data_IF_898313816027
#
_entry.id   IF_898313816027
#
_cell.length_a   1.000
_cell.length_b   1.000
_cell.length_c   1.000
_cell.angle_alpha   90.00
_cell.angle_beta   90.00
_cell.angle_gamma   90.00
#
_symmetry.space_group_name_H-M   'P 1'
#
loop_
_entity.id
_entity.type
_entity.pdbx_description
1 polymer ?
#
# COMPACT_ATOMS: atom_id res chain seq x y z
N UNK A 1 53.37 16.27 -44.76
CA UNK A 1 53.01 16.93 -43.44
C UNK A 1 52.06 16.22 -42.70
N UNK A 2 52.70 15.93 -41.71
CA UNK A 2 52.13 15.13 -40.87
C UNK A 2 50.50 15.71 -40.10
N UNK A 3 49.32 15.22 -39.70
CA UNK A 3 48.41 14.92 -39.07
C UNK A 3 47.77 13.66 -38.33
N UNK A 4 47.98 13.24 -37.12
CA UNK A 4 47.39 12.15 -36.40
C UNK A 4 46.02 12.68 -35.48
N UNK A 5 45.01 11.26 -35.76
CA UNK A 5 44.32 10.98 -35.05
C UNK A 5 43.57 9.71 -35.31
N UNK A 6 43.98 9.07 -34.35
CA UNK A 6 43.09 8.52 -32.86
C UNK A 6 42.18 7.28 -33.89
N UNK A 7 42.37 6.24 -33.53
CA UNK A 7 42.10 5.26 -32.07
C UNK A 7 40.52 5.27 -31.97
N UNK A 8 39.84 4.44 -32.54
CA UNK A 8 40.14 2.42 -31.82
C UNK A 8 39.07 1.89 -31.50
N UNK A 9 39.08 0.68 -32.93
CA UNK A 9 38.07 -0.17 -32.35
C UNK A 9 36.71 -0.36 -32.06
N UNK A 10 35.89 -0.89 -32.72
CA UNK A 10 34.72 -1.16 -32.63
C UNK A 10 34.98 -2.54 -32.32
N UNK A 11 33.74 -3.12 -30.77
CA UNK A 11 33.24 -4.48 -30.51
C UNK A 11 32.91 -4.47 -29.12
N UNK A 12 31.74 -5.18 -29.22
CA UNK A 12 30.81 -5.02 -27.52
C UNK A 12 29.63 -4.66 -27.85
N UNK A 13 28.75 -5.86 -28.64
CA UNK A 13 27.76 -5.77 -27.99
C UNK A 13 27.29 -6.28 -26.71
N UNK A 14 26.23 -5.91 -26.32
CA UNK A 14 25.66 -6.32 -25.05
C UNK A 14 24.41 -4.95 -24.44
N UNK A 15 22.90 -5.29 -25.01
CA UNK A 15 21.85 -4.84 -24.25
C UNK A 15 21.92 -3.71 -23.01
N UNK A 16 21.94 -2.34 -23.39
CA UNK A 16 21.39 -1.57 -22.37
C UNK A 16 20.08 -1.28 -22.20
N UNK A 17 19.88 -2.76 -20.86
CA UNK A 17 18.28 -2.81 -20.20
C UNK A 17 18.48 -1.46 -19.30
N UNK A 18 17.85 -0.56 -20.10
CA UNK A 18 17.51 0.63 -19.07
C UNK A 18 15.77 0.85 -19.14
N UNK A 19 15.70 0.22 -18.04
CA UNK A 19 14.22 0.96 -17.09
C UNK A 19 14.60 1.08 -15.79
N UNK A 20 14.93 1.86 -15.36
CA UNK A 20 14.59 2.61 -13.90
C UNK A 20 13.62 1.90 -12.53
N UNK A 21 14.68 0.93 -11.63
CA UNK A 21 14.18 1.10 -10.32
C UNK A 21 14.49 2.40 -9.64
N UNK A 22 13.07 3.02 -9.72
CA UNK A 22 12.85 4.38 -9.07
C UNK A 22 13.30 3.75 -7.38
N UNK A 23 14.43 3.50 -7.00
CA UNK A 23 14.32 3.67 -5.42
C UNK A 23 14.01 5.54 -5.26
N UNK A 24 13.38 5.37 -4.98
CA UNK A 24 12.90 7.64 -4.72
C UNK A 24 11.79 7.31 -3.75
N UNK A 25 12.66 8.32 -2.96
CA UNK A 25 11.53 9.66 -2.33
C UNK A 25 10.35 9.12 -1.62
N UNK A 26 10.37 9.16 -0.47
CA UNK A 26 9.31 8.95 0.62
C UNK A 26 8.07 10.46 0.71
N UNK A 27 7.94 10.86 -0.36
CA UNK A 27 7.61 12.11 -0.39
C UNK A 27 5.70 11.79 -0.50
N UNK A 28 5.27 12.39 0.62
CA UNK A 28 3.91 12.39 0.97
C UNK A 28 2.91 11.99 0.52
N UNK A 29 3.14 11.27 0.29
CA UNK A 29 1.89 9.87 -0.41
C UNK A 29 0.46 9.97 0.03
N UNK A 30 -0.35 10.08 -0.64
CA UNK A 30 -2.25 10.44 -0.48
C UNK A 30 -2.07 9.00 0.95
N UNK A 31 -3.13 9.36 2.31
CA UNK A 31 -2.58 8.29 3.49
C UNK A 31 -3.40 7.53 3.10
N UNK A 32 -4.01 6.76 1.52
CA UNK A 32 -4.19 5.45 0.71
C UNK A 32 -3.25 4.56 0.76
N UNK A 33 -3.18 3.82 1.08
CA UNK A 33 -2.37 2.24 1.04
C UNK A 33 -3.25 1.56 -0.04
N UNK A 34 -2.53 1.47 -1.09
CA UNK A 34 -3.19 0.53 -2.24
C UNK A 34 -2.75 -0.77 -1.78
N UNK A 35 -3.60 -1.45 -1.26
CA UNK A 35 -3.14 -3.43 -1.21
C UNK A 35 -2.44 -3.49 -2.41
N UNK A 36 -1.94 -3.86 -2.59
CA UNK A 36 -1.02 -4.90 -4.37
C UNK A 36 -0.81 -5.65 -3.34
N UNK A 37 -1.09 -7.44 -2.39
CA UNK A 37 -0.25 -8.00 -2.28
C UNK A 37 0.84 -9.12 -3.10
N UNK A 38 1.67 -8.42 -2.78
CA UNK A 38 3.05 -8.92 -3.53
C UNK A 38 3.62 -9.83 -2.57
N UNK A 39 3.62 -10.48 -1.82
CA UNK A 39 4.91 -11.58 -1.80
C UNK A 39 4.83 -12.20 -0.26
N UNK A 40 5.34 -13.12 -0.03
CA UNK A 40 5.95 -14.05 0.86
C UNK A 40 6.02 -13.70 2.05
N UNK A 41 5.78 -13.09 2.81
CA UNK A 41 5.86 -12.87 4.37
C UNK A 41 4.95 -13.78 5.08
N UNK A 42 5.34 -14.54 5.94
CA UNK A 42 4.75 -15.26 6.65
C UNK A 42 3.96 -14.71 7.80
N UNK A 43 4.32 -13.15 7.84
CA UNK A 43 3.22 -12.28 8.37
C UNK A 43 2.60 -11.59 7.85
N UNK A 44 1.06 -12.28 7.62
CA UNK A 44 0.18 -10.91 6.61
C UNK A 44 0.45 -9.80 6.73
N UNK A 45 -0.44 -9.22 5.64
CA UNK A 45 -0.03 -7.73 5.72
C UNK A 45 -0.69 -6.72 6.37
N UNK A 46 0.00 -5.62 6.78
CA UNK A 46 -0.43 -4.76 8.27
C UNK A 46 -0.41 -3.46 7.92
N UNK A 47 -1.05 -2.92 8.84
CA UNK A 47 -1.50 -1.34 8.55
C UNK A 47 -0.98 -0.63 10.03
N UNK A 48 0.16 0.45 9.81
CA UNK A 48 0.21 1.25 10.41
C UNK A 48 -0.22 2.18 10.66
N UNK A 49 -0.86 3.24 12.07
CA UNK A 49 -1.78 4.03 12.14
C UNK A 49 -1.33 5.15 13.19
N UNK A 50 -1.25 6.32 12.96
CA UNK A 50 -0.62 7.05 13.93
C UNK A 50 -2.19 7.13 15.03
N UNK A 51 -1.86 7.31 16.69
CA UNK A 51 -2.96 8.09 17.14
C UNK A 51 -3.83 9.55 16.68
N UNK A 52 -4.86 9.49 16.92
CA UNK A 52 -5.80 10.56 16.06
C UNK A 52 -5.40 11.37 14.94
N UNK A 53 -4.78 10.18 14.25
CA UNK A 53 -4.81 10.49 13.03
C UNK A 53 -5.49 9.15 11.70
N UNK A 54 -5.94 10.03 11.03
CA UNK A 54 -6.75 8.72 10.08
C UNK A 54 -6.39 8.36 8.92
N UNK A 55 -5.44 6.60 8.49
CA UNK A 55 -5.27 6.33 7.51
C UNK A 55 -6.49 5.38 6.38
N UNK A 56 -6.16 5.37 5.33
CA UNK A 56 -7.45 4.86 4.34
C UNK A 56 -6.55 4.40 3.80
N UNK A 57 -7.44 3.04 3.45
CA UNK A 57 -7.03 1.73 2.73
C UNK A 57 -8.49 1.72 1.79
N UNK A 58 -7.75 1.62 0.38
CA UNK A 58 -8.78 1.23 -0.84
C UNK A 58 -8.37 0.15 -1.21
N UNK A 59 -9.86 -0.57 -1.50
CA UNK A 59 -9.74 -1.62 -2.40
C UNK A 59 -10.25 -1.55 -3.64
N UNK A 60 -9.23 -2.71 -4.38
CA UNK A 60 -9.96 -2.54 -5.66
C UNK A 60 -10.81 -2.73 -6.37
N UNK A 61 -11.01 -1.46 -7.63
CA UNK A 61 -12.17 -1.27 -8.67
C UNK A 61 -13.13 -2.85 -8.85
N UNK A 62 -14.01 -2.33 -8.03
CA UNK A 62 -15.30 -4.03 -7.97
C UNK A 62 -15.21 -4.74 -6.95
N UNK A 63 -14.17 -4.16 -5.75
CA UNK A 63 -14.43 -4.82 -4.61
C UNK A 63 -15.22 -4.07 -3.41
N UNK A 64 -15.81 -4.64 -2.91
CA UNK A 64 -17.23 -3.94 -2.39
C UNK A 64 -16.82 -5.00 -0.85
N UNK A 65 -17.10 -4.18 0.21
CA UNK A 65 -16.77 -4.56 1.65
C UNK A 65 -18.39 -5.52 1.96
N UNK A 66 -18.99 -6.08 2.44
CA UNK A 66 -19.67 -7.27 2.93
C UNK A 66 -19.79 -6.73 4.42
N UNK A 67 -18.65 -7.32 4.85
CA UNK A 67 -18.64 -7.21 6.55
C UNK A 67 -17.23 -6.93 7.12
N UNK A 68 -16.88 -6.67 8.35
CA UNK A 68 -15.55 -6.01 8.45
C UNK A 68 -15.82 -6.91 10.24
N UNK A 69 -14.84 -7.33 10.67
CA UNK A 69 -15.11 -7.58 12.19
C UNK A 69 -13.38 -7.07 12.94
N UNK A 70 -12.95 -6.57 13.65
CA UNK A 70 -12.25 -6.39 14.53
C UNK A 70 -11.76 -7.05 16.05
N UNK A 71 -10.70 -7.20 15.70
CA UNK A 71 -10.36 -8.39 17.39
C UNK A 71 -10.67 -7.62 18.47
N UNK A 72 -9.97 -6.53 18.64
CA UNK A 72 -10.13 -5.54 19.74
C UNK A 72 -10.72 -4.45 19.46
N UNK A 73 -11.91 -4.73 19.16
CA UNK A 73 -12.59 -2.64 18.95
C UNK A 73 -12.09 -1.57 19.89
N UNK A 74 -11.36 -2.15 20.73
CA UNK A 74 -11.38 -0.76 22.30
C UNK A 74 -9.54 -0.18 21.21
N UNK A 75 -10.40 1.37 21.05
CA UNK A 75 -9.60 2.14 20.64
C UNK A 75 -9.36 2.32 19.04
N UNK A 76 -9.78 1.53 18.10
CA UNK A 76 -9.40 1.32 17.19
C UNK A 76 -11.37 2.01 16.41
N UNK A 77 -11.30 3.00 15.83
CA UNK A 77 -12.36 3.87 14.86
C UNK A 77 -12.39 3.32 13.24
N UNK A 78 -13.07 2.54 13.15
CA UNK A 78 -13.24 1.95 11.56
C UNK A 78 -14.39 2.10 10.87
N UNK A 79 -14.72 3.14 9.95
CA UNK A 79 -15.78 3.67 8.93
C UNK A 79 -15.20 3.26 7.37
N UNK A 80 -16.46 2.89 6.87
CA UNK A 80 -16.50 2.46 5.47
C UNK A 80 -17.22 3.60 4.87
N UNK A 81 -16.37 4.22 3.60
CA UNK A 81 -17.15 4.92 2.70
C UNK A 81 -16.71 4.19 1.26
N UNK A 82 -17.23 4.93 0.35
CA UNK A 82 -17.07 4.74 -1.65
C UNK A 82 -16.39 5.83 -1.86
N UNK A 83 -15.36 5.58 -2.54
CA UNK A 83 -14.96 6.73 -3.63
C UNK A 83 -15.49 5.79 -4.94
N UNK A 84 -15.34 7.11 -5.84
CA UNK A 84 -15.82 7.36 -7.49
C UNK A 84 -17.03 6.52 -7.90
N UNK A 85 -17.61 6.31 -8.87
CA UNK A 85 -19.13 6.27 -9.42
C UNK A 85 -19.00 5.25 -10.44
N UNK A 86 -19.92 4.30 -10.31
CA UNK A 86 -20.07 3.31 -11.18
C UNK A 86 -19.61 2.30 -11.20
N UNK A 87 -18.36 2.15 -12.66
CA UNK A 87 -17.65 0.96 -12.39
C UNK A 87 -16.37 1.45 -11.97
N UNK A 88 -16.12 2.43 -11.77
CA UNK A 88 -14.73 3.02 -10.78
C UNK A 88 -15.44 3.16 -9.29
N UNK A 89 -16.11 2.62 -9.05
CA UNK A 89 -16.24 2.68 -7.66
C UNK A 89 -15.79 1.77 -6.27
N UNK A 90 -14.83 2.65 -6.03
CA UNK A 90 -13.66 1.62 -4.97
C UNK A 90 -14.51 1.60 -3.31
N UNK A 91 -14.43 1.03 -2.92
CA UNK A 91 -15.11 0.97 -1.14
C UNK A 91 -13.35 1.25 -0.51
N UNK A 92 -13.56 2.41 0.35
CA UNK A 92 -12.91 2.80 1.23
C UNK A 92 -13.22 2.34 2.41
N UNK A 93 -11.77 2.28 3.35
CA UNK A 93 -11.73 1.86 4.55
C UNK A 93 -11.03 2.90 5.24
N UNK A 94 -11.52 3.83 6.23
CA UNK A 94 -10.91 4.89 6.94
C UNK A 94 -10.49 4.21 8.35
N UNK A 95 -9.66 4.45 8.91
CA UNK A 95 -8.93 3.70 10.32
C UNK A 95 -8.48 4.83 11.14
N UNK A 96 -9.10 5.06 12.07
CA UNK A 96 -7.99 5.44 12.97
C UNK A 96 -7.61 5.22 14.46
N UNK A 97 -6.57 5.36 15.06
CA UNK A 97 -6.04 4.74 16.66
C UNK A 97 -6.38 6.01 17.48
N UNK A 98 -6.94 5.34 18.77
CA UNK A 98 -7.01 6.28 19.83
C UNK A 98 -5.53 5.87 20.45
N UNK A 99 -5.67 6.97 21.65
CA UNK A 99 -4.62 6.46 22.80
C UNK A 99 -4.75 4.94 23.26
N UNK A 100 -6.05 4.45 23.22
CA UNK A 100 -6.08 3.42 23.83
C UNK A 100 -6.01 2.24 22.86
N UNK A 101 -5.54 2.61 21.80
CA UNK A 101 -5.31 1.54 20.21
C UNK A 101 -4.19 0.90 20.98
N UNK A 102 -4.46 -0.99 20.77
CA UNK A 102 -3.34 -1.65 21.24
C UNK A 102 -3.29 -2.13 19.41
N UNK A 103 -1.92 -3.33 19.20
CA UNK A 103 -2.19 -4.21 18.69
C UNK A 103 -2.87 -5.30 18.31
N UNK A 104 -3.85 -5.29 17.38
CA UNK A 104 -4.65 -6.25 16.51
C UNK A 104 -5.03 -6.68 15.45
N UNK A 105 -6.26 -7.35 14.91
CA UNK A 105 -6.55 -7.67 13.71
C UNK A 105 -7.50 -7.03 13.10
N UNK A 106 -7.86 -7.26 11.56
CA UNK A 106 -8.79 -6.40 11.12
C UNK A 106 -9.18 -7.82 10.39
N UNK A 107 -10.49 -8.38 9.97
CA UNK A 107 -11.18 -9.56 9.11
C UNK A 107 -12.26 -8.34 8.39
N UNK A 108 -11.62 -8.54 6.78
CA UNK A 108 -12.71 -7.88 5.96
C UNK A 108 -13.26 -8.41 5.12
N UNK A 109 -14.65 -8.82 5.20
CA UNK A 109 -14.98 -10.29 3.97
C UNK A 109 -15.76 -8.87 2.86
N UNK A 110 -14.62 -9.41 1.64
CA UNK A 110 -15.83 -8.60 0.08
C UNK A 110 -16.33 -9.45 -0.44
N UNK A 111 -16.45 -9.78 -1.65
CA UNK A 111 -17.46 -10.14 -3.24
C UNK A 111 -16.46 -10.87 -3.32
N UNK A 112 -14.92 -10.62 -3.21
CA UNK A 112 -14.34 -11.85 -3.68
C UNK A 112 -13.49 -12.59 -2.89
N UNK A 113 -13.52 -12.51 -1.84
CA UNK A 113 -12.66 -13.34 -0.63
C UNK A 113 -12.70 -12.20 1.13
N UNK A 114 -12.00 -12.83 1.47
CA UNK A 114 -11.68 -12.75 3.19
C UNK A 114 -10.00 -11.80 3.12
N UNK A 115 -10.09 -10.69 3.45
CA UNK A 115 -8.10 -10.11 3.32
C UNK A 115 -8.32 -10.01 5.16
N UNK A 116 -7.23 -10.17 5.89
CA UNK A 116 -6.51 -10.10 7.12
C UNK A 116 -5.71 -9.49 7.16
N UNK A 117 -5.47 -8.22 7.92
CA UNK A 117 -4.41 -7.19 8.04
C UNK A 117 -4.69 -6.94 9.76
N UNK A 118 -3.17 -6.63 10.01
CA UNK A 118 -2.94 -6.43 11.41
C UNK A 118 -2.65 -4.94 11.49
N UNK A 119 -3.59 -4.25 12.80
CA UNK A 119 -3.27 -3.14 13.34
C UNK A 119 -2.59 -3.30 13.84
N UNK A 120 -1.63 -1.82 13.86
CA UNK A 120 -0.41 -1.94 14.26
C UNK A 120 -0.60 -0.06 15.08
N UNK A 121 -0.56 0.46 16.08
CA UNK A 121 -0.67 1.52 16.64
C UNK A 121 0.79 2.33 16.46
N UNK A 122 0.78 3.18 15.67
CA UNK A 122 2.24 3.96 15.76
C UNK A 122 2.34 5.22 16.88
N UNK A 123 2.88 5.19 18.08
CA UNK A 123 2.85 5.90 19.16
C UNK A 123 3.84 6.43 19.06
N UNK A 124 3.80 8.06 19.16
CA UNK A 124 5.04 9.49 19.09
C UNK A 124 5.51 8.81 20.63
#
# INVERSE_FOLDING_TARGET
>A
MRLFALSRIFKGTLSLGLLFVAAGCSSGGPSYLLIESTGDDAAGPSIHCAIDHVCAIELKSGQRIRDMQVGSSSGWTITRSTSGENDTSRSVLMIEATDKARKSNILITTNEGTLNFQLIPLKK
#
